data_IF_652343711397
#
_entry.id   IF_652343711397
#
_cell.length_a   1.000
_cell.length_b   1.000
_cell.length_c   1.000
_cell.angle_alpha   90.00
_cell.angle_beta   90.00
_cell.angle_gamma   90.00
#
_symmetry.space_group_name_H-M   'P 1'
#
loop_
_entity.id
_entity.type
_entity.pdbx_description
1 polymer ?
#
# COMPACT_ATOMS: atom_id res chain seq x y z
N UNK A 1 -8.92 -44.34 15.23
CA UNK A 1 -9.03 -43.15 15.23
C UNK A 1 -7.79 -42.48 15.65
N UNK A 2 -6.96 -41.85 16.06
CA UNK A 2 -5.86 -41.09 16.86
C UNK A 2 -6.70 -39.58 17.04
N UNK A 3 -6.77 -39.42 18.28
CA UNK A 3 -7.05 -38.13 18.61
C UNK A 3 -6.43 -36.83 18.15
N UNK A 4 -6.91 -35.88 17.95
CA UNK A 4 -6.09 -35.25 17.16
C UNK A 4 -4.57 -34.48 18.90
N UNK A 5 -3.99 -34.38 18.44
CA UNK A 5 -2.58 -33.92 19.00
C UNK A 5 -3.15 -32.34 19.64
N UNK A 6 -3.18 -31.98 21.16
CA UNK A 6 -3.85 -30.75 21.13
C UNK A 6 -2.65 -29.41 20.95
N UNK A 7 -3.13 -28.96 19.68
CA UNK A 7 -2.15 -27.78 19.12
C UNK A 7 -1.05 -26.95 20.53
N UNK A 8 -0.38 -27.42 20.54
CA UNK A 8 0.64 -26.86 21.75
C UNK A 8 1.13 -25.37 21.74
N UNK A 9 -0.25 -24.60 22.26
CA UNK A 9 -0.38 -22.99 22.10
C UNK A 9 0.89 -23.10 22.91
N UNK A 10 1.85 -22.12 23.05
CA UNK A 10 2.72 -22.01 23.78
C UNK A 10 2.34 -20.87 25.20
N UNK A 11 3.57 -20.76 25.81
CA UNK A 11 3.02 -19.27 26.88
C UNK A 11 1.57 -18.48 26.67
N UNK A 12 0.73 -18.49 27.97
CA UNK A 12 -0.61 -17.77 27.04
C UNK A 12 0.00 -16.37 27.15
N UNK A 13 -0.71 -15.53 26.39
CA UNK A 13 -0.74 -13.68 25.94
C UNK A 13 -0.50 -13.20 26.97
N UNK A 14 -1.75 -13.63 28.13
CA UNK A 14 -1.76 -13.21 29.03
C UNK A 14 -1.97 -10.98 29.59
N UNK A 15 -1.92 -10.05 30.14
CA UNK A 15 -1.97 -8.83 29.63
C UNK A 15 -1.80 -8.13 28.37
N UNK A 16 -1.03 -9.26 27.39
CA UNK A 16 -0.45 -8.49 25.99
C UNK A 16 -1.83 -9.32 25.30
N UNK A 17 -2.94 -10.11 25.68
CA UNK A 17 -4.32 -9.70 24.81
C UNK A 17 -5.30 -8.41 25.05
N UNK A 18 -4.47 -8.24 26.32
CA UNK A 18 -5.53 -6.98 26.50
C UNK A 18 -5.06 -5.91 25.63
N UNK A 19 -3.59 -5.58 25.81
CA UNK A 19 -3.30 -4.68 24.75
C UNK A 19 -3.17 -4.99 23.46
N UNK A 20 -3.34 -5.93 22.73
CA UNK A 20 -3.93 -6.40 21.62
C UNK A 20 -5.29 -5.71 21.25
N UNK A 21 -6.31 -6.12 22.14
CA UNK A 21 -7.54 -5.34 22.10
C UNK A 21 -7.28 -3.93 22.05
N UNK A 22 -6.40 -3.42 22.68
CA UNK A 22 -6.88 -1.95 22.88
C UNK A 22 -5.88 -1.31 21.55
N UNK A 23 -5.01 -1.63 20.93
CA UNK A 23 -4.51 -1.57 20.01
C UNK A 23 -5.68 -1.83 18.99
N UNK A 24 -6.33 -2.95 18.43
CA UNK A 24 -7.94 -3.04 17.63
C UNK A 24 -8.67 -2.22 18.06
N UNK A 25 -8.95 -1.52 18.97
CA UNK A 25 -9.92 -0.35 19.35
C UNK A 25 -9.43 1.13 18.97
N UNK A 26 -8.28 0.88 19.21
CA UNK A 26 -7.75 2.87 18.82
C UNK A 26 -7.64 2.35 17.38
N UNK A 27 -7.09 1.12 16.24
CA UNK A 27 -7.02 1.27 14.98
C UNK A 27 -8.26 1.59 14.60
N UNK A 28 -9.51 0.95 14.98
CA UNK A 28 -10.43 1.10 14.82
C UNK A 28 -11.10 2.62 15.30
N UNK A 29 -10.94 2.97 15.95
CA UNK A 29 -11.63 4.71 16.21
C UNK A 29 -10.91 5.89 15.46
N UNK A 30 -9.11 5.72 15.08
CA UNK A 30 -8.54 6.29 14.50
C UNK A 30 -9.02 6.28 12.90
N UNK A 31 -9.56 4.82 12.38
CA UNK A 31 -10.05 4.98 11.48
C UNK A 31 -11.22 5.16 10.80
N UNK A 32 -12.32 5.34 12.13
CA UNK A 32 -13.02 6.23 11.67
C UNK A 32 -12.62 7.99 12.03
N UNK A 33 -12.13 8.12 12.87
CA UNK A 33 -11.64 9.56 13.03
C UNK A 33 -10.96 10.21 11.15
N UNK A 34 -10.07 9.22 10.77
CA UNK A 34 -9.86 9.92 9.56
C UNK A 34 -10.80 9.68 8.65
N UNK A 35 -11.73 8.70 8.38
CA UNK A 35 -12.76 9.12 7.63
C UNK A 35 -13.74 9.97 7.84
N UNK A 36 -13.44 10.97 8.82
CA UNK A 36 -14.44 11.41 9.14
C UNK A 36 -13.38 13.36 8.55
N UNK A 37 -12.12 13.09 8.79
CA UNK A 37 -11.36 14.23 8.32
C UNK A 37 -11.15 14.22 6.92
N UNK A 38 -11.85 15.37 6.03
CA UNK A 38 -11.92 15.00 4.11
C UNK A 38 -10.41 16.40 4.12
N UNK A 39 -9.93 15.29 3.26
CA UNK A 39 -8.73 16.16 2.11
C UNK A 39 -9.49 17.12 1.90
N UNK A 40 -9.07 18.35 1.79
CA UNK A 40 -8.79 19.49 1.17
C UNK A 40 -9.81 20.61 2.01
N UNK A 41 -10.43 20.29 3.26
CA UNK A 41 -11.10 21.13 3.94
C UNK A 41 -10.52 21.38 5.14
N UNK A 42 -9.69 20.61 5.75
CA UNK A 42 -9.06 20.79 6.64
C UNK A 42 -7.63 20.62 6.84
N UNK A 43 -6.77 21.09 7.53
CA UNK A 43 -5.50 21.21 7.30
C UNK A 43 -4.89 19.99 8.75
N UNK A 44 -4.42 19.20 8.67
CA UNK A 44 -3.70 17.98 9.27
C UNK A 44 -2.70 18.84 10.40
N UNK A 45 -3.35 18.86 11.67
CA UNK A 45 -2.36 19.37 12.86
C UNK A 45 -1.46 18.12 13.05
N UNK A 46 -1.10 18.50 13.98
CA UNK A 46 0.28 17.59 14.58
C UNK A 46 -0.35 16.15 15.40
N UNK A 47 -1.46 16.88 16.06
CA UNK A 47 -2.04 15.89 16.79
C UNK A 47 -2.13 14.71 16.09
N UNK A 48 -3.18 15.08 14.74
CA UNK A 48 -3.76 14.57 13.37
C UNK A 48 -2.69 13.60 12.95
N UNK A 49 -1.86 14.01 12.58
CA UNK A 49 -0.45 13.52 11.91
C UNK A 49 0.01 12.31 13.15
N UNK A 50 -0.33 12.88 13.97
CA UNK A 50 0.39 11.50 15.14
C UNK A 50 -0.31 10.33 15.36
N UNK A 51 -1.63 10.89 15.41
CA UNK A 51 -2.85 9.43 15.29
C UNK A 51 -2.37 8.96 14.06
N UNK A 52 -1.92 9.12 12.61
CA UNK A 52 -2.00 8.50 11.65
C UNK A 52 -0.54 7.81 11.72
N UNK A 53 0.47 8.01 12.14
CA UNK A 53 1.62 7.50 12.78
C UNK A 53 1.46 6.11 13.56
N UNK A 54 0.46 6.57 14.70
CA UNK A 54 0.22 5.72 15.37
C UNK A 54 -0.68 4.40 15.15
N UNK A 55 -1.30 4.69 14.05
CA UNK A 55 -2.25 3.50 13.93
C UNK A 55 -1.27 2.43 12.88
N UNK A 56 -0.03 2.75 12.10
CA UNK A 56 0.37 2.20 11.41
C UNK A 56 1.80 1.20 12.71
N UNK A 57 1.96 1.96 13.58
CA UNK A 57 2.76 1.44 15.20
C UNK A 57 1.74 0.84 15.66
N UNK A 58 0.40 0.84 15.96
CA UNK A 58 -0.78 -0.41 16.58
C UNK A 58 -1.05 -1.33 16.03
N UNK A 59 -1.07 -1.24 14.46
CA UNK A 59 -0.91 -2.38 13.41
C UNK A 59 0.19 -3.15 13.54
N UNK A 60 1.30 -2.26 13.36
CA UNK A 60 2.48 -3.26 13.64
C UNK A 60 3.03 -4.04 14.91
N UNK A 61 2.25 -3.39 15.85
CA UNK A 61 2.69 -3.97 17.33
C UNK A 61 1.79 -5.19 17.72
N UNK A 62 0.19 -4.70 17.25
CA UNK A 62 -0.92 -5.78 17.54
C UNK A 62 -0.75 -7.11 16.45
N UNK A 63 0.20 -6.83 15.16
CA UNK A 63 0.66 -7.89 14.38
C UNK A 63 1.94 -8.77 14.72
N UNK A 64 3.11 -8.14 15.90
CA UNK A 64 4.35 -8.55 16.23
C UNK A 64 3.91 -9.48 17.33
N UNK A 65 3.27 -9.01 18.63
CA UNK A 65 2.81 -10.03 18.99
C UNK A 65 1.31 -11.09 18.99
N UNK A 66 0.91 -11.04 17.93
CA UNK A 66 0.22 -12.32 17.08
C UNK A 66 1.42 -13.19 16.89
N UNK A 67 2.36 -12.73 16.37
CA UNK A 67 3.53 -13.66 15.87
C UNK A 67 4.15 -13.86 16.80
N UNK A 68 4.07 -13.41 18.16
CA UNK A 68 5.11 -13.91 19.43
C UNK A 68 6.44 -14.02 18.86
N UNK A 69 6.72 -11.87 18.14
CA UNK A 69 8.27 -11.67 17.89
C UNK A 69 8.96 -11.57 18.78
N UNK A 70 9.97 -11.94 19.03
CA UNK A 70 10.91 -10.50 19.76
C UNK A 70 11.44 -9.41 19.64
N UNK A 71 11.10 -8.98 18.47
CA UNK A 71 10.88 -7.48 17.74
C UNK A 71 10.10 -6.80 18.34
N UNK A 72 8.93 -7.47 18.28
CA UNK A 72 7.50 -7.04 19.42
C UNK A 72 8.31 -6.16 20.36
N UNK A 73 8.90 -6.01 21.15
CA UNK A 73 9.43 -5.87 22.34
C UNK A 73 10.03 -4.67 22.33
N UNK A 74 10.86 -4.28 21.65
CA UNK A 74 11.85 -3.31 20.85
C UNK A 74 10.91 -2.40 20.21
N UNK A 75 10.37 -3.13 19.49
CA UNK A 75 9.55 -1.76 18.46
C UNK A 75 8.49 -1.20 19.55
N UNK A 76 7.83 -1.53 20.40
CA UNK A 76 6.71 -1.03 20.84
C UNK A 76 7.50 -0.03 22.52
N UNK A 77 8.91 -0.46 22.77
CA UNK A 77 9.60 0.33 23.81
C UNK A 77 9.70 1.59 22.77
N UNK A 78 10.47 1.09 21.82
CA UNK A 78 11.09 2.37 21.04
C UNK A 78 10.31 3.48 20.60
N UNK A 79 8.87 2.71 20.11
CA UNK A 79 7.64 3.70 19.39
C UNK A 79 7.35 4.18 20.43
N UNK A 80 6.85 3.67 21.53
CA UNK A 80 6.48 4.41 22.89
C UNK A 80 7.14 5.45 23.32
N UNK A 81 8.28 5.10 23.66
CA UNK A 81 9.35 6.38 23.71
C UNK A 81 9.37 7.68 22.78
N UNK A 82 9.57 6.94 21.32
CA UNK A 82 9.27 8.29 20.63
C UNK A 82 7.32 9.04 20.17
N UNK A 83 6.77 8.27 20.50
CA UNK A 83 5.19 9.38 20.47
C UNK A 83 5.41 9.97 21.90
N UNK A 84 6.23 9.83 23.12
CA UNK A 84 5.76 10.73 24.51
C UNK A 84 7.10 11.80 24.46
N UNK A 85 8.21 11.78 23.20
CA UNK A 85 9.41 12.74 22.74
C UNK A 85 8.38 13.49 21.70
N UNK A 86 7.81 12.97 21.35
CA UNK A 86 7.16 13.93 20.17
C UNK A 86 6.35 14.92 20.31
N UNK A 87 5.33 14.27 21.05
CA UNK A 87 4.43 15.09 22.04
C UNK A 87 4.80 16.18 22.64
N UNK A 88 6.13 15.90 23.77
CA UNK A 88 6.64 16.23 24.35
C UNK A 88 7.04 17.88 23.92
N UNK A 89 8.20 17.21 22.98
CA UNK A 89 8.75 18.04 22.12
C UNK A 89 7.98 19.36 21.36
N UNK A 90 6.92 18.91 20.56
CA UNK A 90 5.86 19.54 20.23
C UNK A 90 5.28 20.74 21.00
N UNK A 91 4.80 19.80 22.38
CA UNK A 91 3.83 20.79 23.53
C UNK A 91 5.52 21.83 24.10
N UNK A 92 6.16 21.41 24.01
CA UNK A 92 7.30 22.86 24.84
C UNK A 92 7.37 23.71 23.43
N UNK A 93 7.52 23.26 22.27
CA UNK A 93 7.52 24.12 21.16
C UNK A 93 6.92 25.13 21.06
N UNK A 94 5.74 24.87 20.92
CA UNK A 94 4.37 25.84 20.92
C UNK A 94 3.76 26.46 22.15
N UNK A 95 4.62 26.01 23.15
CA UNK A 95 4.53 26.84 24.87
C UNK A 95 3.17 26.31 25.02
N UNK A 96 2.95 25.31 24.79
CA UNK A 96 1.38 24.46 25.24
C UNK A 96 1.88 23.53 26.30
N UNK A 97 2.80 23.52 26.90
CA UNK A 97 3.40 22.54 27.87
C UNK A 97 3.20 22.32 29.44
N UNK A 98 1.84 21.37 29.24
CA UNK A 98 1.72 21.22 30.93
C UNK A 98 2.04 19.62 31.38
N UNK A 99 2.51 19.83 32.74
CA UNK A 99 3.18 18.14 33.12
C UNK A 99 1.77 17.26 33.14
N UNK A 100 0.64 17.60 33.64
CA UNK A 100 -0.20 16.39 33.75
C UNK A 100 -1.03 16.54 32.78
N UNK A 101 -1.32 17.61 31.75
CA UNK A 101 -2.25 17.21 30.40
C UNK A 101 -0.78 15.92 29.42
N UNK A 102 0.43 16.64 29.50
CA UNK A 102 1.49 15.61 28.99
C UNK A 102 1.13 14.20 29.59
N UNK A 103 1.35 13.99 30.88
CA UNK A 103 1.38 12.92 31.20
C UNK A 103 -0.52 11.94 31.19
N UNK A 104 -1.32 12.79 30.80
CA UNK A 104 -2.25 12.51 30.37
C UNK A 104 -2.75 11.72 28.67
N UNK A 105 -1.94 12.78 28.06
CA UNK A 105 -1.37 12.45 26.57
C UNK A 105 -0.53 11.08 26.61
N UNK A 106 0.03 10.75 27.40
CA UNK A 106 1.16 9.66 27.24
C UNK A 106 0.77 8.97 27.89
N UNK A 107 -0.18 8.33 28.72
CA UNK A 107 -0.68 7.50 29.59
C UNK A 107 -0.54 6.17 29.15
N UNK A 108 -0.75 5.89 27.66
CA UNK A 108 -0.79 4.46 27.52
C UNK A 108 0.79 4.15 26.92
N UNK A 109 1.49 5.12 26.36
CA UNK A 109 2.56 5.08 26.08
C UNK A 109 3.55 4.32 26.98
N UNK A 110 3.31 5.61 28.03
CA UNK A 110 3.95 5.17 29.40
C UNK A 110 3.53 3.97 29.70
N UNK A 111 2.29 2.99 29.82
CA UNK A 111 1.95 1.82 30.45
C UNK A 111 2.89 0.99 29.25
N UNK A 112 2.44 0.86 28.16
CA UNK A 112 3.31 0.25 27.51
C UNK A 112 4.70 -0.02 27.46
N UNK A 113 5.72 1.24 27.65
CA UNK A 113 6.70 1.84 28.18
C UNK A 113 7.14 0.42 28.91
N UNK A 114 6.90 0.96 30.33
CA UNK A 114 6.81 0.42 31.69
C UNK A 114 6.45 -1.25 31.43
N UNK A 115 5.42 -1.51 30.94
CA UNK A 115 5.22 -2.89 30.97
C UNK A 115 6.07 -3.58 29.71
N UNK A 116 6.86 -3.32 28.71
CA UNK A 116 7.86 -3.90 27.84
C UNK A 116 9.76 -4.17 28.70
N UNK A 117 9.25 -2.86 29.46
CA UNK A 117 11.05 -2.34 29.60
C UNK A 117 10.94 -3.71 31.05
N UNK A 118 10.31 -3.46 32.01
CA UNK A 118 9.75 -4.50 33.09
C UNK A 118 9.34 -5.83 33.75
N UNK A 119 8.43 -6.03 32.94
CA UNK A 119 8.11 -7.74 33.34
C UNK A 119 8.61 -8.38 32.61
N UNK A 120 8.62 -9.68 33.36
CA UNK A 120 8.97 -10.84 32.79
C UNK A 120 8.90 -11.23 31.94
N UNK A 121 7.05 -11.32 31.54
CA UNK A 121 6.56 -12.47 30.32
C UNK A 121 6.21 -11.79 28.92
N UNK A 122 6.73 -10.53 28.75
CA UNK A 122 6.95 -10.14 27.18
C UNK A 122 8.80 -10.77 27.17
N UNK A 123 9.18 -10.76 27.92
CA UNK A 123 10.36 -11.78 27.65
C UNK A 123 10.42 -12.82 27.24
N UNK A 124 9.14 -14.07 27.85
CA UNK A 124 9.33 -15.02 28.16
C UNK A 124 8.39 -15.67 26.68
N UNK A 125 7.58 -14.78 26.80
CA UNK A 125 6.73 -15.06 25.37
C UNK A 125 6.89 -14.70 24.01
N UNK A 126 7.53 -13.78 23.86
CA UNK A 126 8.19 -13.11 22.39
C UNK A 126 9.50 -13.55 22.25
N UNK A 127 9.64 -15.13 21.47
CA UNK A 127 10.73 -15.37 21.59
C UNK A 127 11.52 -15.60 20.18
N UNK A 128 10.15 -15.43 19.54
CA UNK A 128 10.52 -15.65 18.36
C UNK A 128 11.16 -14.97 17.28
N UNK A 129 12.66 -15.28 16.66
CA UNK A 129 13.64 -14.37 16.72
C UNK A 129 13.27 -14.37 15.40
N UNK A 130 13.44 -13.55 14.78
CA UNK A 130 13.74 -12.45 13.45
C UNK A 130 14.74 -13.75 12.56
N UNK A 131 15.21 -14.27 12.90
CA UNK A 131 16.11 -15.43 11.91
C UNK A 131 16.11 -15.33 10.67
N UNK A 132 16.69 -14.20 10.34
CA UNK A 132 17.19 -14.31 8.72
C UNK A 132 18.29 -15.64 8.28
N UNK A 133 18.22 -16.39 8.94
CA UNK A 133 18.85 -18.02 8.33
C UNK A 133 18.31 -18.76 7.07
N UNK A 134 18.88 -18.55 5.90
CA UNK A 134 18.39 -18.75 4.72
C UNK A 134 17.62 -17.66 3.74
N UNK A 135 18.09 -16.49 3.22
CA UNK A 135 17.76 -16.08 2.02
C UNK A 135 19.17 -16.23 0.83
N UNK A 136 20.18 -17.12 0.77
CA UNK A 136 20.63 -17.40 0.20
C UNK A 136 20.21 -19.05 -1.00
N UNK A 137 20.12 -18.18 -2.22
CA UNK A 137 19.42 -19.55 -3.28
C UNK A 137 18.01 -19.37 -3.21
N UNK A 138 17.62 -18.59 -3.78
CA UNK A 138 16.47 -19.33 -4.53
C UNK A 138 15.77 -17.64 -5.08
N UNK A 139 16.17 -17.37 -6.46
CA UNK A 139 15.35 -17.26 -8.06
C UNK A 139 16.49 -17.72 -8.90
N UNK A 140 16.26 -18.86 -9.42
CA UNK A 140 16.97 -19.21 -10.97
C UNK A 140 16.15 -19.03 -12.13
N UNK A 141 14.56 -19.28 -11.92
CA UNK A 141 13.92 -18.97 -12.89
C UNK A 141 12.88 -18.22 -12.25
N UNK A 142 12.18 -17.27 -13.65
CA UNK A 142 11.50 -16.20 -13.58
C UNK A 142 9.72 -17.09 -13.25
N UNK A 143 9.64 -17.90 -13.33
CA UNK A 143 8.45 -19.10 -13.06
C UNK A 143 8.37 -18.90 -11.69
N UNK A 144 9.68 -19.07 -10.78
CA UNK A 144 9.88 -19.13 -9.15
C UNK A 144 9.43 -17.73 -8.55
N UNK A 145 9.28 -16.90 -9.72
CA UNK A 145 8.30 -15.50 -8.82
C UNK A 145 6.85 -15.19 -8.74
N UNK A 146 6.14 -16.16 -10.00
CA UNK A 146 4.66 -16.69 -9.96
C UNK A 146 4.39 -17.96 -9.36
N UNK A 147 3.97 -17.70 -8.16
CA UNK A 147 3.36 -18.63 -7.50
C UNK A 147 1.55 -18.18 -6.94
N UNK A 148 0.84 -18.64 -7.88
CA UNK A 148 -0.52 -17.85 -7.56
C UNK A 148 -1.58 -18.78 -6.94
N UNK A 149 -0.39 -20.17 -6.25
CA UNK A 149 -1.32 -20.99 -5.51
C UNK A 149 -0.92 -20.62 -4.29
N UNK A 150 -0.34 -19.84 -3.72
CA UNK A 150 0.51 -19.38 -2.33
C UNK A 150 0.06 -18.50 -1.68
N UNK A 151 -0.40 -18.30 -0.91
CA UNK A 151 -0.90 -16.92 0.27
C UNK A 151 0.41 -15.42 -0.05
N UNK A 152 1.71 -16.17 0.14
CA UNK A 152 2.41 -15.14 -0.06
C UNK A 152 2.73 -14.44 -1.55
N UNK A 153 2.24 -15.58 -2.43
CA UNK A 153 2.08 -14.75 -3.63
C UNK A 153 0.93 -13.36 -3.84
N UNK A 154 -0.62 -13.99 -2.98
CA UNK A 154 -1.40 -12.86 -3.06
C UNK A 154 -1.62 -11.97 -2.04
N UNK A 155 -0.42 -11.84 -0.85
CA UNK A 155 -0.15 -11.13 -0.18
C UNK A 155 1.05 -10.03 -0.60
N UNK A 156 1.77 -10.38 -1.16
CA UNK A 156 2.71 -9.74 -2.35
C UNK A 156 1.85 -8.62 -3.60
N UNK A 157 0.62 -9.27 -3.93
CA UNK A 157 -0.27 -8.35 -5.08
C UNK A 157 -1.19 -7.89 -4.29
N UNK A 158 -1.45 -7.32 -2.98
CA UNK A 158 -2.20 -6.80 -2.14
C UNK A 158 -1.39 -5.35 -1.94
N UNK A 159 0.17 -5.60 -1.28
CA UNK A 159 1.69 -4.85 -0.79
C UNK A 159 0.89 -4.40 -2.33
N UNK A 160 1.16 -4.60 -3.27
CA UNK A 160 1.33 -3.90 -4.47
C UNK A 160 0.41 -3.02 -5.42
N UNK A 161 -0.68 -3.66 -4.88
CA UNK A 161 -2.21 -2.79 -4.94
C UNK A 161 -2.00 -1.32 -4.25
N UNK A 162 -2.12 -1.98 -2.93
CA UNK A 162 -2.16 -0.31 -2.07
C UNK A 162 -1.01 0.72 -2.43
N UNK A 163 0.58 -0.22 -2.73
CA UNK A 163 1.59 1.02 -3.01
C UNK A 163 1.41 1.58 -4.39
N UNK A 164 0.68 1.31 -5.57
CA UNK A 164 0.85 1.78 -6.84
C UNK A 164 -0.69 1.45 -7.41
N UNK A 165 -1.04 2.03 -6.30
CA UNK A 165 -2.62 2.78 -6.33
C UNK A 165 -2.13 4.48 -6.20
N UNK A 166 -0.89 4.65 -5.22
CA UNK A 166 -0.13 6.01 -5.19
C UNK A 166 1.11 6.03 -5.84
N UNK A 167 1.48 5.54 -6.33
CA UNK A 167 2.89 5.83 -7.19
C UNK A 167 2.37 5.66 -8.56
N UNK A 168 1.29 5.46 -8.79
CA UNK A 168 0.27 5.17 -10.08
C UNK A 168 -0.05 6.79 -10.97
N UNK A 169 -0.74 7.07 -9.13
CA UNK A 169 -1.20 8.57 -9.50
C UNK A 169 0.32 9.41 -9.59
N UNK A 170 1.35 9.04 -8.98
CA UNK A 170 2.59 10.10 -9.44
C UNK A 170 2.96 10.38 -10.87
N UNK A 171 3.19 8.51 -11.88
CA UNK A 171 2.92 8.64 -12.81
C UNK A 171 2.29 9.05 -13.76
N UNK A 172 0.88 9.35 -13.61
CA UNK A 172 -0.12 10.32 -14.23
C UNK A 172 0.24 11.91 -13.94
N UNK A 173 0.63 12.20 -12.97
CA UNK A 173 0.66 13.77 -12.74
C UNK A 173 2.41 13.94 -13.25
N UNK A 174 2.97 12.78 -13.54
CA UNK A 174 4.78 13.32 -14.66
C UNK A 174 3.42 13.14 -16.13
N UNK A 175 3.36 11.96 -16.58
CA UNK A 175 2.02 12.29 -17.74
C UNK A 175 1.83 13.77 -18.07
N UNK A 176 0.45 14.36 -17.16
CA UNK A 176 0.35 15.37 -17.38
C UNK A 176 1.14 16.85 -17.38
N UNK A 177 2.10 16.64 -16.52
CA UNK A 177 2.86 17.52 -17.01
C UNK A 177 3.58 17.53 -17.97
N UNK A 178 4.02 16.44 -18.70
CA UNK A 178 4.61 16.18 -20.05
C UNK A 178 3.82 17.08 -21.48
N UNK A 179 2.46 16.74 -20.92
CA UNK A 179 1.26 17.39 -22.04
C UNK A 179 1.44 18.97 -21.34
N UNK A 180 1.57 19.28 -20.18
CA UNK A 180 1.56 20.77 -20.19
C UNK A 180 2.56 21.41 -20.86
N UNK A 181 4.07 20.80 -20.59
CA UNK A 181 5.44 21.60 -21.13
C UNK A 181 5.36 21.15 -22.65
N UNK A 182 3.95 21.17 -23.34
CA UNK A 182 3.57 20.54 -24.97
C UNK A 182 5.05 19.38 -25.32
N UNK A 183 5.53 18.34 -24.55
CA UNK A 183 6.01 17.16 -25.08
C UNK A 183 5.66 16.20 -25.96
N UNK A 184 3.94 16.25 -25.00
CA UNK A 184 3.29 15.30 -25.68
C UNK A 184 1.63 16.03 -26.06
N UNK A 185 1.21 15.68 -27.08
CA UNK A 185 -0.41 16.12 -27.18
C UNK A 185 -1.06 15.50 -26.32
N UNK A 186 -2.10 15.94 -25.69
CA UNK A 186 -3.04 15.98 -24.70
C UNK A 186 -4.32 17.01 -24.41
N UNK A 187 -4.68 16.72 -23.18
CA UNK A 187 -5.55 17.75 -22.61
C UNK A 187 -5.10 17.92 -21.30
N UNK A 188 -4.48 18.77 -20.83
CA UNK A 188 -4.17 19.40 -19.49
C UNK A 188 -5.26 20.38 -18.67
N UNK A 189 -5.63 19.67 -17.89
CA UNK A 189 -6.83 20.27 -17.00
C UNK A 189 -6.07 20.12 -15.31
N UNK A 190 -6.18 21.62 -15.09
CA UNK A 190 -5.19 22.48 -13.47
C UNK A 190 -6.36 21.89 -12.71
N UNK A 191 -7.64 21.73 -13.10
CA UNK A 191 -8.74 21.31 -11.67
C UNK A 191 -8.90 20.21 -11.96
N UNK A 192 -7.67 18.96 -12.69
CA UNK A 192 -8.30 17.49 -12.33
C UNK A 192 -7.53 17.44 -11.26
N UNK A 193 -8.63 16.13 -10.11
CA UNK A 193 -7.99 15.81 -8.41
C UNK A 193 -6.85 15.17 -8.67
N UNK A 194 -5.91 15.26 -9.78
CA UNK A 194 -4.68 14.81 -10.01
C UNK A 194 -3.72 15.43 -8.92
N UNK A 195 -4.07 17.03 -9.13
CA UNK A 195 -3.42 17.81 -8.66
C UNK A 195 -3.55 18.50 -6.96
N UNK A 196 -4.91 17.69 -6.82
CA UNK A 196 -5.16 18.60 -5.48
C UNK A 196 -4.06 17.55 -4.25
N UNK A 197 -3.78 16.45 -4.09
CA UNK A 197 -3.32 15.81 -2.95
C UNK A 197 -2.33 14.64 -3.66
N UNK A 198 -1.51 14.56 -3.22
CA UNK A 198 -0.21 13.58 -3.54
C UNK A 198 -0.52 12.28 -2.98
N UNK A 199 -0.95 12.12 -2.05
CA UNK A 199 -1.34 10.63 -1.20
C UNK A 199 -2.57 10.02 -1.88
N UNK A 200 -3.34 10.79 -2.65
CA UNK A 200 -4.96 10.45 -2.91
C UNK A 200 -4.89 9.05 -3.70
N UNK A 201 -5.24 8.25 -3.16
CA UNK A 201 -4.68 6.77 -3.81
C UNK A 201 -5.93 6.79 -4.95
N UNK A 202 -5.37 6.60 -6.44
CA UNK A 202 -5.77 5.91 -8.01
C UNK A 202 -6.03 4.54 -7.97
N UNK A 203 -7.14 3.96 -7.71
CA UNK A 203 -7.05 2.39 -7.29
C UNK A 203 -6.78 1.28 -8.45
N UNK A 204 -7.18 2.15 -9.76
CA UNK A 204 -7.12 1.89 -10.92
C UNK A 204 -5.39 0.96 -11.62
N UNK A 205 -4.39 2.10 -11.12
CA UNK A 205 -3.25 1.86 -11.35
C UNK A 205 -2.56 0.71 -10.23
N UNK A 206 -3.02 0.32 -9.07
CA UNK A 206 -2.64 -0.45 -8.24
C UNK A 206 -3.75 -2.16 -8.82
N UNK A 207 -4.72 -2.11 -9.58
CA UNK A 207 -5.50 -2.69 -9.66
C UNK A 207 -4.31 -3.34 -11.28
N UNK A 208 -3.92 -1.49 -12.36
CA UNK A 208 -3.05 -2.33 -13.21
C UNK A 208 -1.73 -3.09 -13.03
N UNK A 209 -0.67 -2.83 -11.80
CA UNK A 209 0.29 -3.51 -11.48
C UNK A 209 0.08 -4.96 -11.09
N UNK A 210 -1.29 -5.26 -10.27
CA UNK A 210 -1.62 -6.72 -10.39
C UNK A 210 -1.82 -7.25 -11.59
N UNK A 211 -2.54 -6.90 -12.37
CA UNK A 211 -2.72 -7.00 -13.80
C UNK A 211 -0.90 -7.84 -14.25
N UNK A 212 -0.18 -6.52 -14.10
CA UNK A 212 1.18 -6.80 -14.59
C UNK A 212 1.70 -8.06 -14.18
N UNK A 213 1.37 -8.83 -12.96
CA UNK A 213 1.94 -9.22 -12.42
C UNK A 213 1.28 -11.44 -12.60
N UNK A 214 -0.37 -10.93 -12.54
CA UNK A 214 -0.87 -11.94 -12.23
C UNK A 214 -1.04 -12.01 -14.14
N UNK A 215 -1.57 -11.90 -15.10
CA UNK A 215 -1.63 -11.95 -16.31
C UNK A 215 -0.62 -11.49 -17.22
N UNK A 216 0.19 -10.24 -17.42
CA UNK A 216 1.01 -10.16 -18.70
C UNK A 216 2.36 -10.85 -17.96
N UNK A 217 2.54 -11.11 -16.40
CA UNK A 217 4.27 -11.37 -16.34
C UNK A 217 4.11 -13.34 -17.14
N UNK A 218 3.26 -14.56 -16.80
CA UNK A 218 3.03 -15.57 -16.70
C UNK A 218 2.97 -15.05 -18.75
N UNK A 219 2.52 -14.66 -19.45
CA UNK A 219 2.48 -14.25 -20.61
C UNK A 219 3.77 -14.13 -21.12
N UNK A 220 4.29 -13.26 -20.46
CA UNK A 220 6.19 -13.15 -20.73
C UNK A 220 6.56 -13.78 -20.56
N UNK A 221 6.64 -14.84 -19.73
CA UNK A 221 7.34 -16.23 -19.74
C UNK A 221 7.16 -17.17 -20.79
N UNK A 222 5.85 -17.28 -21.20
CA UNK A 222 5.67 -17.93 -22.27
C UNK A 222 6.08 -17.33 -23.16
N UNK A 223 6.35 -16.51 -23.99
CA UNK A 223 6.69 -15.65 -25.14
C UNK A 223 8.06 -15.81 -25.44
N UNK A 224 9.21 -15.46 -24.09
CA UNK A 224 10.74 -15.95 -23.97
C UNK A 224 10.66 -17.04 -23.98
N UNK A 225 10.12 -18.31 -23.99
CA UNK A 225 10.48 -19.82 -23.35
C UNK A 225 10.03 -20.02 -25.44
N UNK A 226 9.16 -19.44 -26.00
CA UNK A 226 8.93 -19.73 -27.35
C UNK A 226 9.61 -19.21 -28.27
N UNK A 227 9.71 -17.95 -28.83
CA UNK A 227 10.05 -17.02 -29.20
C UNK A 227 11.57 -16.79 -29.69
N UNK A 228 12.67 -17.37 -28.49
CA UNK A 228 14.04 -16.83 -28.17
C UNK A 228 14.59 -16.33 -28.67
N UNK A 229 15.89 -16.01 -28.15
CA UNK A 229 16.24 -14.38 -27.70
C UNK A 229 15.67 -13.88 -26.81
N UNK A 230 16.26 -11.73 -26.85
CA UNK A 230 15.13 -10.66 -25.97
C UNK A 230 14.56 -10.07 -26.90
N UNK A 231 14.89 -9.78 -27.95
CA UNK A 231 14.12 -8.91 -28.84
C UNK A 231 12.65 -9.28 -29.36
N UNK A 232 12.73 -10.54 -29.67
CA UNK A 232 10.94 -10.69 -30.12
C UNK A 232 10.90 -11.08 -29.25
N UNK A 233 10.59 -11.77 -28.24
CA UNK A 233 9.95 -11.63 -27.20
C UNK A 233 9.25 -10.56 -26.30
N UNK A 234 10.58 -9.37 -26.20
CA UNK A 234 9.83 -8.11 -25.85
C UNK A 234 9.04 -7.29 -26.27
N UNK A 235 9.16 -7.34 -27.61
CA UNK A 235 8.00 -6.21 -29.22
C UNK A 235 6.72 -7.51 -28.95
N UNK A 236 6.75 -8.86 -28.89
CA UNK A 236 5.34 -9.35 -28.70
C UNK A 236 4.53 -9.27 -27.10
N UNK A 237 5.58 -8.89 -26.00
CA UNK A 237 5.43 -8.82 -25.20
C UNK A 237 4.68 -7.36 -24.87
N UNK A 238 5.40 -6.44 -25.16
CA UNK A 238 4.74 -4.83 -25.64
C UNK A 238 3.20 -5.01 -26.53
N UNK A 239 3.74 -5.33 -27.71
CA UNK A 239 1.78 -5.46 -28.47
C UNK A 239 1.42 -5.63 -27.64
N UNK A 240 1.45 -6.70 -27.08
CA UNK A 240 0.07 -7.75 -26.19
C UNK A 240 -0.18 -6.78 -24.90
N UNK A 241 0.98 -6.36 -24.10
CA UNK A 241 0.87 -5.33 -22.94
C UNK A 241 -0.29 -4.09 -23.15
N UNK A 242 0.30 -3.62 -24.40
CA UNK A 242 -0.32 -2.22 -24.91
C UNK A 242 -2.03 -2.80 -24.77
N UNK A 243 -2.30 -4.14 -26.09
CA UNK A 243 -3.98 -4.48 -26.57
C UNK A 243 -4.29 -4.47 -25.16
N UNK A 244 -3.99 -5.09 -24.37
CA UNK A 244 -4.71 -5.79 -22.53
C UNK A 244 -4.64 -4.68 -21.69
N UNK A 245 -3.55 -2.97 -22.87
CA UNK A 245 -3.73 -2.17 -21.59
C UNK A 245 -4.96 -1.01 -22.25
N UNK A 246 -5.29 -1.39 -23.57
CA UNK A 246 -6.28 -0.21 -24.53
C UNK A 246 -7.64 -0.95 -23.83
N UNK A 247 -7.74 -2.46 -23.70
CA UNK A 247 -9.07 -2.80 -23.34
C UNK A 247 -9.66 -2.45 -21.97
N UNK A 248 -8.65 -2.65 -21.27
CA UNK A 248 -8.81 -2.10 -19.58
C UNK A 248 -9.56 -0.74 -19.54
N UNK A 249 -8.43 -0.19 -20.26
CA UNK A 249 -8.59 1.66 -20.98
C UNK A 249 -10.23 1.98 -21.56
N UNK A 250 -10.34 1.11 -22.44
CA UNK A 250 -11.96 1.08 -22.77
C UNK A 250 -13.07 0.31 -21.87
N UNK A 251 -12.20 -0.66 -21.25
CA UNK A 251 -14.26 -0.80 -20.29
C UNK A 251 -14.42 -0.06 -19.50
N UNK A 252 -13.35 0.55 -18.57
CA UNK A 252 -13.14 1.66 -17.83
C UNK A 252 -13.80 2.96 -18.22
N UNK A 253 -13.54 3.30 -19.74
CA UNK A 253 -13.84 4.13 -20.30
C UNK A 253 -15.34 4.32 -20.50
N UNK A 254 -16.14 2.96 -20.81
CA UNK A 254 -17.09 2.32 -20.91
C UNK A 254 -18.32 2.27 -20.02
N UNK A 255 -17.41 2.01 -18.76
CA UNK A 255 -18.41 1.83 -17.70
C UNK A 255 -18.26 3.32 -16.59
N UNK A 256 -17.36 4.49 -16.66
CA UNK A 256 -17.29 5.30 -15.84
C UNK A 256 -16.45 6.68 -16.38
N UNK A 257 -16.37 6.36 -17.62
CA UNK A 257 -16.27 7.88 -18.51
C UNK A 257 -17.21 8.34 -19.36
N UNK A 258 -18.33 7.93 -19.57
CA UNK A 258 -19.54 8.11 -20.30
C UNK A 258 -20.15 9.63 -20.27
N UNK A 259 -19.79 10.18 -21.90
CA UNK A 259 -20.30 11.63 -21.79
C UNK A 259 -21.52 12.01 -21.17
N UNK A 260 -21.80 13.24 -20.66
CA UNK A 260 -23.11 13.81 -20.02
C UNK A 260 -23.75 13.95 -21.20
N UNK A 261 -25.20 14.21 -21.29
CA UNK A 261 -26.25 14.52 -22.59
C UNK A 261 -25.51 15.85 -23.19
N UNK A 262 -24.74 16.61 -22.78
CA UNK A 262 -23.89 17.36 -23.19
C UNK A 262 -22.78 17.05 -24.20
N UNK A 263 -22.16 15.53 -24.42
CA UNK A 263 -21.53 15.37 -24.77
C UNK A 263 -20.01 15.36 -24.18
N UNK A 264 -19.96 15.86 -22.76
CA UNK A 264 -18.82 16.27 -21.98
C UNK A 264 -18.25 15.15 -21.06
N UNK A 265 -17.13 14.60 -21.42
CA UNK A 265 -16.44 13.58 -20.64
C UNK A 265 -16.10 13.50 -19.34
N UNK A 266 -16.52 12.99 -18.26
CA UNK A 266 -16.41 13.20 -17.09
C UNK A 266 -14.70 13.21 -16.16
N UNK A 267 -14.01 12.07 -16.84
CA UNK A 267 -12.54 11.75 -16.37
C UNK A 267 -11.71 12.39 -17.65
N UNK A 268 -11.64 12.02 -18.98
CA UNK A 268 -11.01 12.10 -20.27
C UNK A 268 -11.48 12.10 -21.41
N UNK A 269 -11.23 12.76 -22.48
CA UNK A 269 -12.06 12.99 -23.77
C UNK A 269 -10.54 12.85 -24.59
N UNK A 270 -10.12 12.03 -25.40
CA UNK A 270 -9.75 11.65 -26.81
C UNK A 270 -10.10 11.67 -27.69
N UNK A 271 -11.52 12.42 -28.05
CA UNK A 271 -12.47 12.33 -29.42
C UNK A 271 -11.69 13.26 -30.34
N UNK A 272 -10.68 14.34 -30.35
CA UNK A 272 -9.78 14.50 -31.03
C UNK A 272 -8.48 14.26 -31.39
N UNK A 273 -8.17 13.18 -30.35
CA UNK A 273 -6.67 12.40 -30.54
C UNK A 273 -6.48 11.48 -31.59
N UNK A 274 -5.19 11.49 -32.52
CA UNK A 274 -5.45 10.13 -33.62
C UNK A 274 -5.62 8.77 -33.03
N UNK A 275 -6.29 8.76 -34.35
CA UNK A 275 -6.54 6.79 -33.86
C UNK A 275 -7.43 6.66 -32.67
N UNK A 276 -8.33 7.06 -32.66
CA UNK A 276 -9.16 7.23 -31.09
C UNK A 276 -10.21 6.26 -31.37
N UNK A 277 -11.32 5.84 -30.37
CA UNK A 277 -12.30 4.81 -29.84
C UNK A 277 -13.22 5.10 -29.17
N UNK A 278 -14.27 5.82 -29.62
CA UNK A 278 -15.49 6.21 -29.05
C UNK A 278 -14.83 7.07 -27.96
N UNK A 279 -14.13 7.89 -28.42
CA UNK A 279 -12.95 8.96 -27.36
C UNK A 279 -13.13 8.32 -26.15
N UNK A 280 -12.42 7.36 -25.67
CA UNK A 280 -12.26 6.25 -24.68
C UNK A 280 -10.82 6.17 -24.98
N UNK A 281 -10.28 5.47 -25.74
CA UNK A 281 -8.69 5.12 -26.03
C UNK A 281 -8.53 5.52 -27.54
N UNK A 282 -6.93 5.89 -27.61
CA UNK A 282 -6.41 6.30 -28.45
C UNK A 282 -5.43 5.83 -28.90
N UNK A 283 -4.08 5.87 -30.15
CA UNK A 283 -3.43 5.51 -30.06
C UNK A 283 -1.70 5.69 -29.49
N UNK A 284 -1.96 6.99 -29.10
CA UNK A 284 -1.22 7.44 -28.53
C UNK A 284 -1.10 6.63 -27.00
N UNK A 285 -1.97 7.17 -26.71
CA UNK A 285 -2.15 6.73 -24.83
C UNK A 285 -2.39 4.92 -24.86
N UNK A 286 -2.87 4.34 -26.06
CA UNK A 286 -2.38 2.57 -25.57
C UNK A 286 -0.96 2.35 -25.53
N UNK A 287 -0.10 2.81 -26.25
CA UNK A 287 1.68 3.16 -26.99
C UNK A 287 1.58 3.62 -25.87
N UNK A 288 1.54 4.55 -24.77
CA UNK A 288 2.05 5.02 -23.62
C UNK A 288 2.19 3.85 -22.19
N UNK A 289 0.77 3.57 -21.88
CA UNK A 289 0.80 2.14 -21.61
C UNK A 289 1.35 0.70 -21.60
N UNK A 290 1.34 0.58 -23.17
CA UNK A 290 1.94 -0.50 -23.19
C UNK A 290 3.55 -0.33 -22.76
N UNK A 291 4.31 0.25 -23.27
CA UNK A 291 5.22 1.13 -22.62
C UNK A 291 6.05 0.82 -21.11
N UNK A 292 4.73 1.36 -20.78
CA UNK A 292 4.55 1.26 -18.69
C UNK A 292 4.19 -0.21 -18.39
N UNK A 293 3.47 -0.79 -18.95
CA UNK A 293 3.38 -2.08 -18.43
C UNK A 293 4.04 -2.97 -19.03
N UNK A 294 4.81 -2.95 -19.61
CA UNK A 294 5.85 -3.71 -20.30
C UNK A 294 7.39 -3.47 -19.48
N UNK A 295 7.53 -2.12 -18.95
CA UNK A 295 8.52 -2.06 -17.82
C UNK A 295 8.25 -2.44 -16.93
N UNK A 296 6.94 -2.15 -16.28
CA UNK A 296 6.28 -3.07 -14.97
C UNK A 296 6.59 -4.49 -15.18
N UNK A 297 6.14 -4.78 -16.24
CA UNK A 297 5.94 -6.49 -16.33
C UNK A 297 7.41 -7.25 -16.18
N UNK A 298 8.49 -6.23 -17.15
CA UNK A 298 9.81 -6.95 -17.39
C UNK A 298 10.83 -6.50 -15.99
N UNK A 299 11.03 -5.53 -15.99
CA UNK A 299 11.44 -4.58 -14.64
C UNK A 299 11.18 -4.96 -13.43
N UNK A 300 9.77 -3.80 -13.26
CA UNK A 300 9.64 -3.50 -11.89
C UNK A 300 9.13 -4.35 -10.80
N UNK A 301 8.12 -5.25 -11.80
CA UNK A 301 7.50 -6.79 -11.02
C UNK A 301 8.21 -7.30 -10.13
N UNK A 302 9.09 -8.24 -11.36
CA UNK A 302 10.17 -9.29 -10.99
C UNK A 302 11.36 -8.76 -10.01
N UNK A 303 11.66 -7.25 -9.87
CA UNK A 303 12.57 -6.76 -9.32
C UNK A 303 12.06 -6.79 -7.65
N UNK A 304 10.86 -6.31 -7.78
CA UNK A 304 10.09 -5.86 -6.27
C UNK A 304 9.79 -7.46 -5.77
N UNK A 305 9.20 -8.24 -6.89
CA UNK A 305 9.35 -9.51 -6.26
C UNK A 305 10.54 -10.52 -5.58
N UNK A 306 11.10 -10.71 -6.23
CA UNK A 306 12.70 -10.83 -5.47
C UNK A 306 12.80 -9.87 -4.65
N UNK A 307 12.96 -9.38 -4.60
CA UNK A 307 13.27 -8.67 -3.53
C UNK A 307 12.05 -8.47 -2.05
N UNK A 308 11.02 -9.07 -2.00
CA UNK A 308 9.82 -9.85 -1.40
C UNK A 308 10.06 -10.79 -0.71
N UNK A 309 10.86 -11.41 -1.56
CA UNK A 309 10.62 -12.89 -1.63
C UNK A 309 12.01 -13.46 -0.74
N UNK A 310 13.05 -12.37 -1.07
CA UNK A 310 14.47 -12.53 0.21
C UNK A 310 14.27 -12.06 1.42
N UNK A 311 12.59 -11.14 2.13
CA UNK A 311 12.49 -10.82 3.03
C UNK A 311 12.20 -12.56 3.71
N UNK A 312 12.63 -12.76 5.18
CA UNK A 312 12.16 -13.39 6.21
C UNK A 312 10.31 -13.47 6.71
N UNK A 313 10.36 -14.72 6.32
CA UNK A 313 8.49 -14.44 6.06
C UNK A 313 7.69 -14.22 6.95
N UNK A 314 8.43 -13.80 8.17
CA UNK A 314 7.59 -13.05 9.64
C UNK A 314 8.29 -11.09 9.41
N UNK A 315 8.77 -10.39 8.54
CA UNK A 315 9.33 -9.56 7.52
C UNK A 315 8.23 -9.49 6.99
N UNK A 316 8.10 -10.05 5.73
CA UNK A 316 6.92 -10.12 4.61
C UNK A 316 5.25 -9.93 5.63
N UNK A 317 5.52 -10.43 6.24
CA UNK A 317 4.32 -10.08 7.28
C UNK A 317 3.98 -8.92 7.89
N UNK A 318 5.14 -8.16 8.28
CA UNK A 318 5.19 -6.70 9.43
C UNK A 318 4.70 -6.02 8.03
N UNK A 319 5.70 -5.99 6.89
CA UNK A 319 5.87 -5.24 5.67
C UNK A 319 4.25 -5.07 5.85
N UNK A 320 3.56 -6.19 5.00
CA UNK A 320 2.17 -6.26 4.55
C UNK A 320 0.79 -5.75 5.77
N UNK A 321 1.07 -5.72 7.15
CA UNK A 321 0.54 -4.93 7.75
C UNK A 321 0.87 -3.75 7.94
N UNK A 322 1.77 -3.34 7.41
CA UNK A 322 2.11 -1.79 7.73
C UNK A 322 1.76 -1.56 6.53
N UNK A 323 2.04 -1.86 5.31
CA UNK A 323 1.01 -1.55 3.86
C UNK A 323 -0.22 -1.39 4.08
N UNK A 324 -0.86 -2.52 4.57
CA UNK A 324 -2.26 -2.21 4.36
C UNK A 324 -3.14 -1.31 5.08
N UNK A 325 -2.11 -1.14 6.23
CA UNK A 325 -2.87 -0.08 7.25
C UNK A 325 -2.63 1.48 7.09
N UNK A 326 -1.26 1.72 6.30
CA UNK A 326 -1.21 3.39 5.73
C UNK A 326 -2.18 3.53 4.95
N UNK A 327 -2.52 2.35 3.87
CA UNK A 327 -3.40 2.63 2.77
C UNK A 327 -4.53 2.57 3.30
N UNK A 328 -5.56 2.06 4.46
CA UNK A 328 -6.63 2.08 5.13
C UNK A 328 -6.80 3.59 5.07
N UNK A 329 -5.60 4.13 5.89
CA UNK A 329 -5.52 5.62 6.28
C UNK A 329 -5.90 6.61 5.11
N UNK A 330 -5.08 6.44 4.04
CA UNK A 330 -5.33 6.92 3.12
C UNK A 330 -6.43 7.31 2.12
N UNK A 331 -7.27 5.48 2.10
CA UNK A 331 -8.51 5.54 1.88
C UNK A 331 -9.67 5.93 2.47
N UNK A 332 -9.17 6.46 3.83
CA UNK A 332 -10.31 6.64 4.47
C UNK A 332 -10.51 8.07 4.38
N UNK A 333 -9.00 9.02 3.93
CA UNK A 333 -8.65 10.50 4.14
C UNK A 333 -9.66 11.10 3.14
N UNK A 334 -9.19 10.12 1.97
CA UNK A 334 -9.00 10.95 0.25
C UNK A 334 -10.68 10.15 -0.60
N UNK A 335 -11.52 8.79 -0.11
CA UNK A 335 -12.25 8.49 -0.84
C UNK A 335 -13.59 7.86 -0.09
N UNK A 336 -13.53 8.08 1.51
CA UNK A 336 -14.24 7.91 2.03
C UNK A 336 -14.92 9.06 2.93
N UNK A 337 -16.44 9.48 2.30
CA UNK A 337 -16.83 10.73 2.52
C UNK A 337 -18.32 10.72 3.72
N UNK A 338 -17.57 10.24 5.13
CA UNK A 338 -18.83 10.22 5.82
C UNK A 338 -19.40 11.63 6.19
N UNK A 339 -20.05 11.89 5.59
CA UNK A 339 -20.69 13.05 6.79
C UNK A 339 -22.01 13.16 7.85
N UNK A 340 -21.36 13.11 8.99
CA UNK A 340 -22.28 13.05 9.78
C UNK A 340 -23.28 14.01 9.53
N UNK A 341 -25.12 14.18 10.17
CA UNK A 341 -25.64 14.75 9.96
C UNK A 341 -25.18 15.77 11.68
N UNK A 342 -25.08 16.98 11.68
CA UNK A 342 -24.85 18.01 12.10
C UNK A 342 -26.03 18.22 13.05
#
# INVERSE_FOLDING_TARGET
>A
MAAPQPINRGPSLGFMRVIQVLFAINIIAVLVSCATLRSGTYTLGFSEVLDMVNLVFDGVSFWLIMQRSRGARYWIIGFSAFNIAAGTIYNAATGQFNVLDQLGASAFDIVLLLYFLFAKRPRQVLTVEFTARRCKELVVRAWDLWQPRTWSFWRSMIIYFCLFSIVGHWMEAGFCLFIKWGIVPGIYDPNSGIWHDYLNPFPVYGAGMVACAVLLFPIKNLLEEKLGGIAKPLVASFIVNALVCAVIELVLGLTSNMPDANGVYPLWDYSTMPFNFMGQICLQNTLLFGVVATLMTWVVYPALQREYLKLPEPMRQTFFVAVLVFYAIVVCLYVINITLPV
#
